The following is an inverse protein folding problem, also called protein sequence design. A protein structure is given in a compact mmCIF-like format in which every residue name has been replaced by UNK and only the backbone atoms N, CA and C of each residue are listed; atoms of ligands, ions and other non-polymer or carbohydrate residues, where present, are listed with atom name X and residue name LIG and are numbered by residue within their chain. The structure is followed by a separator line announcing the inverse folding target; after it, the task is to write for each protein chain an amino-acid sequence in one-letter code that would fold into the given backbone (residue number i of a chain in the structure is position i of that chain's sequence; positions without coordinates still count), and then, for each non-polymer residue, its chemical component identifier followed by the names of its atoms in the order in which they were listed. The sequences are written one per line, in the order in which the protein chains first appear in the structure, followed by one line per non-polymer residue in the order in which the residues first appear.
data_IF_087490160137
#
_entry.id   IF_087490160137
#
_cell.length_a   1.000
_cell.length_b   1.000
_cell.length_c   1.000
_cell.angle_alpha   90.00
_cell.angle_beta   90.00
_cell.angle_gamma   90.00
#
_symmetry.space_group_name_H-M   'P 1'
#
loop_
_entity.id
_entity.type
_entity.pdbx_description
1 polymer ?
#
# COMPACT_ATOMS: atom_id res chain seq x y z
N UNK A 1 -4.49 -0.60 7.80
CA UNK A 1 -3.50 -1.67 7.73
C UNK A 1 -3.53 -2.70 6.64
N UNK A 2 -2.96 -2.64 5.63
CA UNK A 2 -3.11 -3.69 4.50
C UNK A 2 -1.72 -4.75 4.85
N UNK A 3 -1.78 -5.64 4.43
CA UNK A 3 -0.38 -6.44 4.07
C UNK A 3 -0.05 -6.85 3.02
N UNK A 4 1.16 -6.20 2.31
CA UNK A 4 1.24 -6.43 1.24
C UNK A 4 2.63 -7.03 1.16
N UNK A 5 2.65 -8.46 1.43
CA UNK A 5 3.92 -8.94 1.40
C UNK A 5 4.91 -8.72 0.27
N UNK A 6 5.97 -8.90 0.19
CA UNK A 6 6.84 -8.90 -0.96
C UNK A 6 6.93 -7.66 -2.09
N UNK A 7 5.74 -6.51 -1.72
CA UNK A 7 5.70 -5.14 -2.58
C UNK A 7 6.70 -4.57 -1.90
N UNK A 8 7.58 -3.72 -2.90
CA UNK A 8 7.80 -2.04 -2.32
C UNK A 8 7.05 -1.10 -2.61
N UNK A 9 7.58 0.39 -2.80
CA UNK A 9 7.17 1.58 -2.31
C UNK A 9 6.66 2.40 -4.16
N UNK A 10 7.50 1.14 -4.75
CA UNK A 10 7.28 1.53 -6.73
C UNK A 10 6.36 0.39 -7.11
N UNK A 11 6.25 -0.61 -6.46
CA UNK A 11 4.91 -1.72 -7.12
C UNK A 11 3.86 -1.75 -6.29
N UNK A 12 3.80 -0.16 -5.68
CA UNK A 12 2.19 -0.02 -4.85
C UNK A 12 2.16 1.39 -5.88
N UNK A 13 0.67 1.26 -5.67
CA UNK A 13 -0.47 2.10 -6.55
C UNK A 13 -1.14 2.65 -5.00
N UNK A 14 -1.56 4.00 -4.49
CA UNK A 14 -2.58 4.47 -3.78
C UNK A 14 -3.52 5.57 -3.96
N UNK A 15 -4.97 5.17 -4.60
CA UNK A 15 -5.44 6.28 -4.94
C UNK A 15 -6.91 6.77 -4.03
N UNK A 16 -6.70 7.98 -4.22
CA UNK A 16 -8.32 8.25 -3.83
C UNK A 16 -8.97 9.28 -4.93
N UNK A 17 -10.51 8.47 -4.52
CA UNK A 17 -11.03 9.88 -6.02
C UNK A 17 -12.60 9.62 -4.84
N UNK A 18 -12.89 10.97 -4.40
CA UNK A 18 -13.92 11.59 -3.94
C UNK A 18 -13.39 10.89 -1.98
N UNK A 19 -14.33 9.63 -1.81
CA UNK A 19 -14.85 8.96 -0.77
C UNK A 19 -14.19 7.24 -1.17
N UNK A 20 -13.36 6.96 -2.06
CA UNK A 20 -13.08 5.53 -2.43
C UNK A 20 -11.62 5.75 -2.65
N UNK A 21 -10.87 4.61 -1.43
CA UNK A 21 -9.23 4.49 -1.41
C UNK A 21 -9.22 3.24 -2.26
N UNK A 22 -7.98 3.27 -3.30
CA UNK A 22 -7.74 2.24 -4.16
C UNK A 22 -6.40 1.55 -3.76
N UNK A 23 -5.79 0.47 -3.47
CA UNK A 23 -5.10 -0.01 -3.31
C UNK A 23 -4.85 -0.95 -4.56
N UNK A 24 -3.73 -0.65 -4.89
CA UNK A 24 -3.11 -1.70 -6.28
C UNK A 24 -1.82 -2.15 -5.80
N UNK A 25 -1.41 -3.55 -5.24
CA UNK A 25 0.15 -3.67 -5.01
C UNK A 25 0.97 -5.04 -5.40
N UNK A 26 1.84 -5.08 -5.87
CA UNK A 26 2.65 -6.05 -6.59
C UNK A 26 3.84 -6.48 -6.14
N UNK A 27 4.01 -8.03 -5.54
CA UNK A 27 5.04 -8.64 -5.13
C UNK A 27 6.32 -7.88 -6.43
N UNK A 28 7.10 -7.85 -5.89
CA UNK A 28 8.49 -6.99 -6.71
C UNK A 28 8.89 -8.37 -7.35
N UNK A 29 9.12 -9.41 -6.64
CA UNK A 29 9.88 -10.64 -7.21
C UNK A 29 8.20 -11.76 -7.50
N UNK A 30 8.45 -12.62 -8.79
CA UNK A 30 7.72 -14.06 -8.57
C UNK A 30 7.83 -14.80 -7.90
N UNK A 31 6.78 -15.23 -7.45
CA UNK A 31 7.11 -16.89 -6.83
C UNK A 31 6.91 -18.20 -7.51
N UNK A 32 7.81 -18.00 -8.73
CA UNK A 32 7.65 -19.37 -9.74
C UNK A 32 8.84 -20.57 -8.66
N UNK A 33 8.64 -21.58 -9.63
CA UNK A 33 8.88 -22.91 -8.93
C UNK A 33 8.88 -23.18 -7.76
N UNK A 34 8.24 -22.73 -6.65
CA UNK A 34 8.18 -23.51 -5.72
C UNK A 34 7.32 -24.55 -5.29
N UNK A 35 8.24 -25.54 -5.05
CA UNK A 35 7.52 -26.81 -4.23
C UNK A 35 6.93 -26.94 -2.97
N UNK A 36 6.15 -26.13 -2.58
CA UNK A 36 4.64 -26.29 -1.02
C UNK A 36 4.77 -27.64 -0.63
N UNK A 37 5.45 -28.00 0.58
CA UNK A 37 4.67 -28.79 1.83
C UNK A 37 3.31 -28.45 1.93
N UNK A 38 2.89 -27.06 2.25
CA UNK A 38 2.01 -26.62 2.42
C UNK A 38 1.80 -25.09 2.47
N UNK A 39 0.85 -24.47 1.57
CA UNK A 39 0.91 -23.38 1.43
C UNK A 39 -0.74 -22.34 1.85
N UNK A 40 -0.08 -21.31 2.95
CA UNK A 40 -1.57 -21.33 3.88
C UNK A 40 -1.68 -19.87 3.11
N UNK A 41 -0.91 -19.05 2.32
CA UNK A 41 -0.87 -17.70 2.41
C UNK A 41 -0.19 -17.18 0.96
N UNK A 42 -0.73 -16.71 -0.03
CA UNK A 42 0.07 -16.40 -1.08
C UNK A 42 0.11 -14.81 -1.19
N UNK A 43 1.78 -15.21 -1.47
CA UNK A 43 2.19 -13.41 -2.14
C UNK A 43 2.73 -13.32 -3.28
N UNK A 44 2.18 -11.76 -3.95
CA UNK A 44 1.76 -11.66 -5.06
C UNK A 44 1.07 -9.99 -5.26
N UNK A 45 -0.01 -10.64 -6.02
CA UNK A 45 -0.85 -8.55 -6.32
C UNK A 45 -1.92 -9.31 -5.38
N UNK A 46 -2.05 -7.61 -4.78
CA UNK A 46 -3.42 -7.33 -3.69
C UNK A 46 -3.77 -6.48 -4.25
N UNK A 47 -5.47 -6.34 -4.35
CA UNK A 47 -6.26 -5.18 -4.99
C UNK A 47 -7.16 -4.82 -4.14
N UNK A 48 -7.27 -3.44 -3.52
CA UNK A 48 -8.58 -3.42 -2.38
C UNK A 48 -8.54 -1.86 -2.94
N UNK A 49 -10.76 -1.87 -2.37
CA UNK A 49 -11.17 -0.63 -3.00
C UNK A 49 -11.88 -0.76 -1.58
N UNK A 50 -11.77 0.83 -0.99
CA UNK A 50 -12.40 0.92 0.67
C UNK A 50 -13.23 2.50 -0.03
N UNK A 51 -14.43 1.99 0.46
CA UNK A 51 -15.55 3.06 0.68
C UNK A 51 -15.27 3.97 2.06
N UNK A 52 -14.51 5.25 2.16
CA UNK A 52 -14.23 5.50 3.31
C UNK A 52 -16.01 6.21 4.15
N UNK A 53 -16.13 5.57 5.16
CA UNK A 53 -17.26 6.24 5.89
C UNK A 53 -17.49 8.00 6.51
N UNK A 54 -16.23 8.70 5.91
CA UNK A 54 -16.26 10.04 6.03
C UNK A 54 -15.80 10.22 5.07
N UNK A 55 -15.85 12.10 5.15
CA UNK A 55 -14.95 12.99 3.79
C UNK A 55 -13.43 13.06 4.56
N UNK A 56 -12.43 12.94 3.52
CA UNK A 56 -11.00 13.19 4.19
C UNK A 56 -10.29 14.37 2.91
N UNK A 57 -9.50 15.19 3.67
CA UNK A 57 -8.36 15.31 2.49
C UNK A 57 -7.24 14.71 1.98
N UNK A 58 -6.89 15.07 0.58
CA UNK A 58 -6.51 14.57 -0.11
C UNK A 58 -5.06 15.24 0.25
N UNK A 59 -5.03 17.16 0.09
CA UNK A 59 -3.63 17.07 0.99
C UNK A 59 -3.38 16.97 2.36
N UNK A 60 -2.12 16.42 2.10
CA UNK A 60 -1.70 15.69 3.73
C UNK A 60 -1.56 14.47 4.42
N UNK A 61 -2.79 13.89 2.94
CA UNK A 61 -2.39 12.12 2.96
C UNK A 61 -1.18 12.16 2.85
N UNK A 62 -0.70 10.92 3.90
CA UNK A 62 0.40 9.30 3.75
C UNK A 62 0.42 8.34 3.25
N UNK A 63 1.35 7.48 3.07
CA UNK A 63 1.12 6.41 2.71
C UNK A 63 2.61 5.83 2.66
N UNK A 64 3.09 4.42 4.11
CA UNK A 64 4.33 4.27 4.01
C UNK A 64 4.06 3.26 4.26
N UNK A 65 5.09 2.12 3.95
CA UNK A 65 5.43 0.55 3.66
C UNK A 65 6.72 0.24 4.49
N UNK A 66 6.04 -0.56 5.63
CA UNK A 66 7.52 -0.80 6.44
C UNK A 66 6.70 -2.10 7.22
N UNK A 67 8.15 -3.30 6.83
CA UNK A 67 7.98 -4.60 6.76
C UNK A 67 6.61 -5.51 6.14
N UNK A 68 6.54 -4.91 5.10
CA UNK A 68 5.68 -5.35 4.28
C UNK A 68 4.02 -5.32 4.51
N UNK A 69 3.58 -4.21 5.65
CA UNK A 69 2.97 -3.47 6.00
C UNK A 69 2.41 -2.36 5.27
N UNK A 70 1.41 -1.70 4.54
CA UNK A 70 1.35 -0.59 4.18
C UNK A 70 0.25 0.16 4.79
N UNK A 71 0.58 1.21 5.64
CA UNK A 71 -0.10 2.31 6.51
C UNK A 71 -0.47 3.30 5.55
N UNK A 72 -1.49 3.73 5.53
CA UNK A 72 -2.43 5.02 4.91
C UNK A 72 -2.73 5.86 5.98
N UNK A 73 -2.52 6.89 6.07
CA UNK A 73 -3.10 8.15 6.75
C UNK A 73 -3.88 9.09 6.07
N UNK A 74 -4.54 9.43 6.08
CA UNK A 74 -5.91 10.70 5.74
C UNK A 74 -6.12 11.25 6.68
N UNK A 75 -6.07 12.89 6.81
CA UNK A 75 -6.51 13.39 7.40
C UNK A 75 -8.36 13.64 6.96
N UNK A 76 -9.01 13.55 8.10
CA UNK A 76 -10.68 13.66 8.07
C UNK A 76 -10.69 15.27 7.48
N UNK A 77 -11.81 15.40 6.85
CA UNK A 77 -12.08 16.94 6.30
C UNK A 77 -13.34 16.83 4.81
N UNK A 78 -13.37 17.95 4.18
CA UNK A 78 -14.37 18.27 3.25
C UNK A 78 -13.82 18.35 2.14
N UNK A 79 -13.54 17.14 0.79
CA UNK A 79 -13.03 16.81 0.09
C UNK A 79 -12.18 18.44 -0.58
N UNK A 80 -10.96 18.08 -1.00
CA UNK A 80 -10.08 19.18 -1.49
C UNK A 80 -9.45 19.49 -2.71
N UNK A 81 -10.06 18.73 -3.45
CA UNK A 81 -9.45 18.08 -4.96
C UNK A 81 -10.86 17.62 -5.70
N UNK A 82 -10.92 18.14 -6.86
CA UNK A 82 -12.10 17.84 -7.54
C UNK A 82 -11.63 16.19 -8.55
N UNK A 83 -10.17 15.92 -8.56
CA UNK A 83 -9.94 14.88 -9.08
C UNK A 83 -8.96 13.53 -8.57
N UNK A 84 -9.11 12.22 -9.28
CA UNK A 84 -8.40 11.55 -8.46
C UNK A 84 -6.67 11.84 -7.97
N UNK A 85 -6.51 11.22 -7.06
CA UNK A 85 -4.95 11.80 -6.35
C UNK A 85 -4.24 10.52 -6.08
N UNK A 86 -3.23 10.66 -6.52
CA UNK A 86 -2.09 9.80 -6.67
C UNK A 86 -2.02 9.85 -5.03
N UNK A 87 -1.40 9.21 -4.02
CA UNK A 87 -0.76 9.09 -3.08
C UNK A 87 0.61 8.41 -3.10
N UNK A 88 1.46 9.45 -2.83
CA UNK A 88 3.20 8.39 -2.86
C UNK A 88 3.17 7.73 -1.49
N UNK A 89 3.93 6.78 -2.07
CA UNK A 89 4.14 5.59 -0.79
C UNK A 89 5.95 5.57 -0.63
N UNK A 90 5.90 5.84 0.27
CA UNK A 90 7.39 5.43 1.11
C UNK A 90 7.90 4.74 1.85
N UNK A 91 8.90 4.37 1.84
CA UNK A 91 9.89 3.50 3.12
C UNK A 91 10.55 4.20 3.47
N UNK A 92 10.49 3.23 4.73
CA UNK A 92 12.04 4.11 6.04
C UNK A 92 13.07 3.18 4.98
N UNK A 93 14.56 3.94 4.97
CA UNK A 93 15.70 3.75 4.78
C UNK A 93 15.57 2.16 5.58
N UNK A 94 15.73 0.95 4.96
CA UNK A 94 16.08 -0.47 5.24
C UNK A 94 17.82 -0.60 5.96
N UNK A 95 17.41 -0.37 7.75
CA UNK A 95 18.47 -0.64 8.41
C UNK A 95 18.52 -2.24 8.33
N UNK A 96 19.53 -2.05 6.71
CA UNK A 96 20.48 -3.10 6.65
C UNK A 96 21.33 -3.52 7.82
N UNK A 97 21.18 -4.76 8.34
CA UNK A 97 21.92 -5.05 9.41
C UNK A 97 23.30 -4.99 9.34
N UNK A 98 23.74 -4.43 9.87
CA UNK A 98 25.65 -4.52 9.39
C UNK A 98 26.16 -6.28 9.51
N UNK A 99 26.85 -6.66 9.18
CA UNK A 99 27.25 -8.11 8.60
C UNK A 99 28.34 -8.10 10.14
N UNK A 100 27.46 -9.42 10.94
CA UNK A 100 28.77 -9.64 12.03
C UNK A 100 29.95 -10.47 11.43
#
# INVERSE_FOLDING_TARGET
AVPVPGAHHDTIEVRLDGQTLTIRAEARYPQEQQHYLKHEWTVGSSHREIELSRPVRASGAKAMLTHGILTISLPIGREDVSSPTRIPVTEPPSHQGQPH
#
